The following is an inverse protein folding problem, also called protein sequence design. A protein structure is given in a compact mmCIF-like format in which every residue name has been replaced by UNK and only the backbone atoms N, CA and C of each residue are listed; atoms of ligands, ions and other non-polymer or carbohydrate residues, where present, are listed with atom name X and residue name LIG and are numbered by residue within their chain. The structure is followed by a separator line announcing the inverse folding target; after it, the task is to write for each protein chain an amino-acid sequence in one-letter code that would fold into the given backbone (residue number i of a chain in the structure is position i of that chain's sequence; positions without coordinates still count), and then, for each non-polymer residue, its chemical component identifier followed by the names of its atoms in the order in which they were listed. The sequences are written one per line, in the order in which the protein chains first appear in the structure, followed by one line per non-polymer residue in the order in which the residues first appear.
data_IF_234189496714
#
_entry.id   IF_234189496714
#
_cell.length_a   1.000
_cell.length_b   1.000
_cell.length_c   1.000
_cell.angle_alpha   90.00
_cell.angle_beta   90.00
_cell.angle_gamma   90.00
#
_symmetry.space_group_name_H-M   'P 1'
#
loop_
_entity.id
_entity.type
_entity.pdbx_description
1 polymer ?
#
# COMPACT_ATOMS: atom_id res chain seq x y z
N UNK A 1 -4.48 -13.82 12.31
CA UNK A 1 -4.31 -13.22 13.57
C UNK A 1 -3.83 -11.97 13.37
N UNK A 2 -2.56 -12.12 14.26
CA UNK A 2 -1.57 -11.13 14.42
C UNK A 2 -1.49 -10.38 13.06
N UNK A 3 -1.42 -10.22 11.80
CA UNK A 3 -1.30 -9.18 10.64
C UNK A 3 -3.17 -8.50 10.74
N UNK A 4 -3.98 -8.71 11.05
CA UNK A 4 -5.53 -7.65 11.51
C UNK A 4 -5.13 -7.12 12.64
N UNK A 5 -4.66 -7.67 13.64
CA UNK A 5 -4.19 -7.02 14.98
C UNK A 5 -3.36 -6.19 15.09
N UNK A 6 -1.89 -6.02 14.50
CA UNK A 6 -0.68 -5.65 13.93
C UNK A 6 -1.04 -4.16 12.88
N UNK A 7 -2.08 -4.08 11.99
CA UNK A 7 -2.55 -3.21 10.71
C UNK A 7 -3.54 -2.73 12.06
N UNK A 8 -4.35 -3.06 12.62
CA UNK A 8 -5.73 -1.96 13.24
C UNK A 8 -4.44 -1.07 14.93
N UNK A 9 -3.52 -1.77 14.89
CA UNK A 9 -2.31 -0.95 16.24
C UNK A 9 -1.83 0.07 14.91
N UNK A 10 -1.71 0.16 13.87
CA UNK A 10 -0.79 0.75 12.92
C UNK A 10 -2.46 1.86 12.45
N UNK A 11 -3.50 1.77 12.58
CA UNK A 11 -5.04 2.69 12.61
C UNK A 11 -5.03 3.67 13.21
N UNK A 12 -4.72 3.16 14.94
CA UNK A 12 -4.44 3.87 15.57
C UNK A 12 -3.02 4.81 15.83
N UNK A 13 -1.90 4.26 15.98
CA UNK A 13 -0.47 4.30 16.25
C UNK A 13 -0.28 5.65 14.90
N UNK A 14 -0.48 5.58 14.11
CA UNK A 14 -0.71 6.20 12.48
C UNK A 14 -1.33 7.49 11.97
N UNK A 15 -2.90 7.32 11.73
CA UNK A 15 -3.99 8.05 12.10
C UNK A 15 -4.88 8.57 13.11
N UNK A 16 -4.30 8.06 14.26
CA UNK A 16 -5.25 8.47 15.53
C UNK A 16 -6.62 8.11 15.06
N UNK A 17 -7.16 6.62 14.16
CA UNK A 17 -8.22 5.84 14.82
C UNK A 17 -8.64 5.62 16.18
N UNK A 18 -9.73 5.76 16.49
CA UNK A 18 -10.21 5.28 17.91
C UNK A 18 -9.86 3.55 17.85
N UNK A 19 -9.33 3.02 18.72
CA UNK A 19 -9.39 1.64 19.02
C UNK A 19 -10.41 1.08 19.30
N UNK A 20 -11.41 1.58 19.99
CA UNK A 20 -12.47 0.81 20.56
C UNK A 20 -13.56 1.30 18.92
N UNK A 21 -13.09 1.80 18.18
CA UNK A 21 -13.70 1.19 17.00
C UNK A 21 -13.13 0.50 15.68
N UNK A 22 -12.23 0.22 15.58
CA UNK A 22 -11.19 -0.94 15.31
C UNK A 22 -11.79 -2.78 16.00
N UNK A 23 -12.11 -3.66 14.81
CA UNK A 23 -12.47 -4.93 14.88
C UNK A 23 -11.57 -5.68 14.13
N UNK A 24 -10.54 -6.42 14.32
CA UNK A 24 -9.35 -7.52 13.77
C UNK A 24 -10.44 -8.93 13.73
N UNK A 25 -10.41 -9.18 12.51
CA UNK A 25 -11.10 -10.05 11.82
C UNK A 25 -10.31 -11.38 11.34
N UNK A 26 -10.72 -12.82 11.56
CA UNK A 26 -10.10 -13.52 10.84
C UNK A 26 -11.09 -14.85 10.49
N UNK A 27 -11.13 -15.08 9.04
CA UNK A 27 -12.01 -16.27 8.48
C UNK A 27 -11.42 -17.26 8.60
N UNK A 28 -11.55 -18.08 9.28
CA UNK A 28 -10.86 -19.28 9.41
C UNK A 28 -11.39 -20.45 8.95
N UNK A 29 -11.00 -21.37 7.77
CA UNK A 29 -12.00 -21.58 6.66
C UNK A 29 -10.58 -23.18 6.46
N UNK A 30 -9.55 -23.34 7.29
CA UNK A 30 -8.72 -24.49 7.39
C UNK A 30 -7.28 -24.05 6.95
N UNK A 31 -6.48 -24.72 6.69
CA UNK A 31 -4.91 -24.48 6.23
C UNK A 31 -4.70 -25.63 5.13
N UNK A 32 -3.98 -25.20 4.28
CA UNK A 32 -3.02 -26.21 3.66
C UNK A 32 -1.84 -26.51 4.09
N UNK A 33 -1.52 -25.73 5.36
CA UNK A 33 0.19 -26.27 5.69
C UNK A 33 0.31 -27.07 6.57
N UNK A 34 0.44 -28.26 5.92
CA UNK A 34 0.77 -29.61 6.48
C UNK A 34 1.34 -29.38 7.90
N UNK A 35 2.92 -28.73 8.27
CA UNK A 35 3.18 -28.30 9.57
C UNK A 35 2.49 -27.57 10.67
N UNK A 36 0.98 -26.78 10.34
CA UNK A 36 0.32 -26.37 11.27
C UNK A 36 -0.78 -27.41 11.34
N UNK A 37 -1.27 -27.90 10.51
CA UNK A 37 -2.29 -29.20 10.64
C UNK A 37 -1.84 -30.55 11.53
N UNK A 38 -0.42 -30.62 11.56
CA UNK A 38 0.54 -31.29 12.67
C UNK A 38 1.05 -30.77 13.87
N UNK A 39 0.71 -29.57 14.25
CA UNK A 39 0.91 -29.04 15.37
C UNK A 39 -0.11 -28.86 16.65
N UNK A 40 0.52 -29.32 17.81
CA UNK A 40 -0.97 -29.28 18.63
C UNK A 40 -0.82 -27.76 19.30
N UNK A 41 -0.18 -27.15 18.87
CA UNK A 41 -0.34 -25.56 19.27
C UNK A 41 -1.02 -25.01 18.15
N UNK A 42 -1.28 -25.69 17.17
CA UNK A 42 -1.94 -24.99 16.16
C UNK A 42 -3.36 -24.44 16.71
N UNK A 43 -4.27 -22.91 16.72
CA UNK A 43 -4.97 -22.45 16.94
C UNK A 43 -6.20 -22.47 15.94
N UNK A 44 -6.35 -23.22 14.80
CA UNK A 44 -7.21 -23.43 13.71
C UNK A 44 -8.07 -24.01 13.50
N UNK A 45 -8.43 -24.44 12.31
CA UNK A 45 -9.17 -25.36 12.18
C UNK A 45 -8.20 -26.76 11.53
N UNK A 46 -8.00 -27.67 12.00
CA UNK A 46 -7.59 -29.01 11.56
C UNK A 46 -8.03 -29.97 10.83
N UNK A 47 -8.28 -28.39 8.89
CA UNK A 47 -8.63 -29.23 7.91
C UNK A 47 -8.11 -28.22 6.87
N UNK A 48 -8.57 -29.12 5.52
CA UNK A 48 -7.82 -28.38 4.38
C UNK A 48 -8.76 -27.14 4.54
N UNK A 49 -8.21 -26.05 3.88
CA UNK A 49 -8.81 -25.01 3.35
C UNK A 49 -10.01 -25.65 2.45
N UNK A 50 -11.43 -24.59 2.63
CA UNK A 50 -12.74 -25.02 2.16
C UNK A 50 -12.55 -24.16 0.91
N UNK A 51 -12.46 -24.81 -0.29
CA UNK A 51 -12.64 -23.71 -1.87
C UNK A 51 -13.88 -24.00 -2.79
N UNK A 52 -15.29 -24.64 -1.77
CA UNK A 52 -16.47 -24.90 -2.40
C UNK A 52 -17.17 -23.25 -2.90
N UNK A 53 -18.78 -23.68 -3.04
CA UNK A 53 -19.17 -22.51 -2.98
C UNK A 53 -19.54 -21.82 -1.28
N UNK A 54 -19.00 -22.76 -0.05
CA UNK A 54 -18.69 -22.36 1.21
C UNK A 54 -18.38 -21.46 1.69
N UNK A 55 -16.75 -21.35 1.20
CA UNK A 55 -16.33 -20.43 1.28
C UNK A 55 -17.17 -19.31 0.89
N UNK A 56 -16.94 -18.88 -0.36
CA UNK A 56 -18.15 -17.90 -1.36
C UNK A 56 -19.10 -17.43 0.07
N UNK A 57 -19.98 -18.53 0.13
CA UNK A 57 -21.74 -18.62 0.98
C UNK A 57 -20.90 -17.86 2.63
N UNK A 58 -20.13 -17.42 3.14
CA UNK A 58 -19.48 -17.30 4.08
C UNK A 58 -18.98 -16.16 4.11
N UNK A 59 -18.44 -15.71 2.72
CA UNK A 59 -17.57 -14.09 2.79
C UNK A 59 -19.33 -13.22 2.72
N UNK A 60 -19.68 -13.70 1.84
CA UNK A 60 -21.34 -12.68 1.81
C UNK A 60 -21.95 -12.95 2.91
N UNK A 61 -21.90 -13.54 3.81
CA UNK A 61 -22.15 -13.49 5.08
C UNK A 61 -21.82 -12.81 6.43
N UNK A 62 -20.30 -12.75 6.05
CA UNK A 62 -19.57 -12.37 6.92
C UNK A 62 -20.12 -10.44 6.43
N UNK A 63 -19.77 -10.41 4.82
CA UNK A 63 -20.11 -8.56 5.14
C UNK A 63 -21.53 -8.19 4.87
N UNK A 64 -22.48 -9.04 4.81
CA UNK A 64 -23.66 -8.11 5.16
C UNK A 64 -24.03 -8.37 6.92
N UNK A 65 -23.75 -9.21 7.63
CA UNK A 65 -23.68 -9.16 9.01
C UNK A 65 -22.98 -7.75 9.23
N UNK A 66 -22.17 -7.86 9.18
CA UNK A 66 -21.07 -6.39 9.00
C UNK A 66 -21.75 -5.07 9.16
N UNK A 67 -22.04 -5.22 7.97
CA UNK A 67 -23.09 -3.63 7.47
C UNK A 67 -24.41 -3.84 8.21
N UNK A 68 -25.12 -5.30 8.27
CA UNK A 68 -26.21 -4.86 9.22
C UNK A 68 -25.53 -4.85 10.77
N UNK A 69 -25.31 -4.98 11.35
CA UNK A 69 -25.22 -4.02 12.51
C UNK A 69 -23.79 -3.50 12.45
N UNK A 70 -23.28 -2.90 11.54
CA UNK A 70 -22.51 -1.37 12.31
C UNK A 70 -22.47 -0.36 11.05
N UNK A 71 -23.14 -0.51 10.41
CA UNK A 71 -23.95 0.23 9.30
C UNK A 71 -22.84 0.07 7.83
N UNK A 72 -23.33 0.88 6.96
CA UNK A 72 -23.05 0.81 5.23
C UNK A 72 -21.87 1.59 5.21
N UNK A 73 -21.58 1.96 6.12
CA UNK A 73 -20.33 3.15 5.98
C UNK A 73 -18.98 2.38 7.16
N UNK A 74 -19.26 0.93 7.53
CA UNK A 74 -18.63 0.71 8.21
C UNK A 74 -16.94 -0.04 7.04
N UNK A 75 -15.90 0.72 7.00
CA UNK A 75 -14.99 0.24 6.28
C UNK A 75 -14.59 -1.03 6.72
N UNK A 76 -13.78 -1.83 5.70
CA UNK A 76 -13.66 -3.52 5.39
C UNK A 76 -12.53 -3.23 4.80
N UNK A 77 -11.12 -3.60 5.57
CA UNK A 77 -10.15 -3.93 4.85
C UNK A 77 -9.77 -5.45 4.08
N UNK A 78 -9.60 -5.95 3.54
CA UNK A 78 -9.14 -7.21 2.66
C UNK A 78 -7.59 -7.31 3.08
N UNK A 79 -7.00 -8.25 3.47
CA UNK A 79 -5.35 -8.39 4.11
C UNK A 79 -5.04 -9.60 3.67
N UNK A 80 -4.01 -10.10 3.50
CA UNK A 80 -3.58 -11.57 2.88
C UNK A 80 -4.41 -12.61 2.85
N UNK A 81 -4.91 -12.28 1.57
CA UNK A 81 -6.40 -13.17 0.65
C UNK A 81 -5.10 -14.12 0.00
N UNK A 82 -5.31 -15.10 -0.46
CA UNK A 82 -4.25 -15.77 -1.48
C UNK A 82 -5.15 -14.84 -3.18
N UNK A 83 -3.69 -14.67 -4.21
CA UNK A 83 -4.41 -14.05 -5.33
C UNK A 83 -5.17 -13.73 -6.23
N UNK A 84 -5.90 -15.27 -6.43
CA UNK A 84 -7.48 -15.38 -6.80
C UNK A 84 -8.63 -14.95 -5.88
N UNK A 85 -8.44 -14.66 -4.78
CA UNK A 85 -9.63 -14.30 -4.04
C UNK A 85 -9.24 -12.93 -3.73
N UNK A 86 -7.99 -12.34 -3.44
CA UNK A 86 -8.01 -10.98 -3.29
C UNK A 86 -8.80 -10.21 -4.60
N UNK A 87 -8.26 -10.22 -5.60
CA UNK A 87 -9.01 -9.74 -6.82
C UNK A 87 -10.41 -10.14 -6.89
N UNK A 88 -11.04 -11.11 -6.49
CA UNK A 88 -12.38 -11.80 -7.21
C UNK A 88 -13.61 -10.89 -5.87
N UNK A 89 -12.92 -11.17 -4.40
CA UNK A 89 -13.80 -10.11 -3.71
C UNK A 89 -13.93 -8.78 -3.61
N UNK A 90 -12.13 -7.89 -4.39
CA UNK A 90 -12.41 -6.53 -4.08
C UNK A 90 -13.58 -6.54 -5.18
N UNK A 91 -13.35 -7.01 -6.52
CA UNK A 91 -14.29 -6.63 -7.44
C UNK A 91 -15.88 -6.80 -7.23
N UNK A 92 -16.02 -8.09 -6.47
CA UNK A 92 -17.23 -8.11 -6.33
C UNK A 92 -17.92 -6.75 -5.08
N UNK A 93 -17.07 -6.71 -4.20
CA UNK A 93 -17.95 -5.97 -3.39
C UNK A 93 -17.45 -4.38 -2.89
N UNK A 94 -16.43 -4.12 -3.77
CA UNK A 94 -16.10 -2.81 -4.23
C UNK A 94 -17.49 -1.65 -4.76
N UNK A 95 -17.91 -1.67 -5.06
CA UNK A 95 -19.18 -1.65 -5.38
C UNK A 95 -20.75 -1.83 -4.21
N UNK A 96 -20.69 -2.28 -3.56
CA UNK A 96 -21.61 -2.48 -2.57
C UNK A 96 -21.32 -2.79 -0.92
N UNK A 97 -20.21 -2.31 -0.79
CA UNK A 97 -19.76 -1.83 0.49
C UNK A 97 -18.45 -0.99 0.14
N UNK A 98 -18.37 -0.11 1.86
CA UNK A 98 -17.26 0.69 1.98
C UNK A 98 -15.63 -0.24 1.65
N UNK A 99 -14.78 -0.83 1.31
CA UNK A 99 -14.06 -1.92 0.95
C UNK A 99 -12.86 -1.34 0.35
N UNK A 100 -11.77 -1.77 0.59
CA UNK A 100 -10.89 -2.16 -0.37
C UNK A 100 -9.62 -3.00 0.13
N UNK A 101 -8.66 -3.35 -0.50
CA UNK A 101 -7.58 -4.34 -0.29
C UNK A 101 -6.23 -3.57 -0.14
N UNK A 102 -5.70 -3.95 0.72
CA UNK A 102 -4.56 -3.41 1.10
C UNK A 102 -3.08 -3.68 0.53
N UNK A 103 -3.01 -4.96 0.24
CA UNK A 103 -2.25 -5.81 -0.70
C UNK A 103 -2.29 -5.30 -2.47
N UNK A 104 -3.52 -5.05 -2.71
CA UNK A 104 -3.74 -4.53 -4.06
C UNK A 104 -3.43 -2.97 -4.14
N UNK A 105 -4.62 -2.34 -3.59
CA UNK A 105 -4.60 -0.78 -3.67
C UNK A 105 -3.51 -0.03 -2.81
N UNK A 106 -3.30 -0.45 -1.60
CA UNK A 106 -2.49 0.20 -0.71
C UNK A 106 -0.50 0.16 -1.06
N UNK A 107 -0.24 -0.80 -1.61
CA UNK A 107 0.41 -1.40 -1.82
C UNK A 107 0.91 -0.23 -2.86
N UNK A 108 -0.59 -0.60 -3.95
CA UNK A 108 -0.14 0.90 -5.81
C UNK A 108 -0.04 2.08 -4.91
N UNK A 109 -0.62 2.57 -4.01
CA UNK A 109 -0.49 3.74 -3.75
C UNK A 109 1.02 3.98 -3.11
N UNK A 110 1.41 3.29 -2.51
CA UNK A 110 2.89 3.76 -2.02
C UNK A 110 4.08 3.44 -2.53
N UNK A 111 4.23 2.38 -3.78
CA UNK A 111 4.98 2.52 -4.59
C UNK A 111 4.71 3.64 -5.90
N UNK A 112 3.85 4.22 -6.34
CA UNK A 112 3.42 5.14 -6.80
C UNK A 112 4.10 6.30 -6.27
N UNK A 113 3.65 6.53 -4.88
CA UNK A 113 4.48 7.98 -4.81
C UNK A 113 5.88 7.86 -4.60
N UNK A 114 6.18 6.44 -4.52
CA UNK A 114 7.83 6.83 -4.11
C UNK A 114 8.29 6.97 -6.09
N UNK A 115 7.63 6.31 -6.81
CA UNK A 115 7.63 6.60 -8.13
C UNK A 115 7.41 8.10 -8.82
N UNK A 116 6.33 8.96 -7.65
CA UNK A 116 5.93 10.57 -7.80
C UNK A 116 7.78 11.18 -7.30
N UNK A 117 7.84 10.84 -6.31
CA UNK A 117 9.12 10.86 -5.45
C UNK A 117 10.40 10.97 -6.59
N UNK A 118 10.64 9.99 -7.20
CA UNK A 118 11.39 9.76 -8.13
C UNK A 118 11.61 10.37 -9.19
N UNK A 119 10.16 10.65 -9.62
CA UNK A 119 10.06 11.74 -10.64
C UNK A 119 10.92 13.32 -10.85
N UNK A 120 10.96 13.48 -9.47
CA UNK A 120 11.34 14.53 -8.78
C UNK A 120 12.65 14.84 -8.88
N UNK A 121 13.69 13.66 -8.09
CA UNK A 121 14.89 13.26 -8.53
C UNK A 121 15.84 13.21 -9.81
N UNK A 122 14.84 12.60 -10.67
CA UNK A 122 15.27 12.24 -12.26
C UNK A 122 14.92 13.44 -13.09
N UNK A 123 13.99 14.59 -12.88
CA UNK A 123 13.24 15.22 -13.86
C UNK A 123 12.82 14.68 -14.82
N UNK A 124 12.31 13.37 -15.07
CA UNK A 124 11.63 12.63 -15.88
C UNK A 124 10.42 12.86 -15.64
N UNK A 125 8.93 12.44 -16.65
CA UNK A 125 7.72 12.52 -16.16
C UNK A 125 7.13 11.12 -16.37
N UNK A 126 6.28 10.44 -15.42
CA UNK A 126 6.07 9.28 -15.22
C UNK A 126 5.38 8.45 -16.67
N UNK A 127 5.36 9.25 -17.29
CA UNK A 127 4.98 8.80 -19.11
C UNK A 127 6.28 8.62 -19.51
N UNK A 128 7.07 8.77 -19.35
CA UNK A 128 8.58 8.44 -19.99
C UNK A 128 9.26 7.32 -19.20
N UNK A 129 8.78 6.88 -18.33
CA UNK A 129 9.24 5.49 -17.59
C UNK A 129 8.83 4.43 -18.08
N UNK A 130 9.78 3.69 -18.34
CA UNK A 130 9.11 1.68 -18.30
C UNK A 130 9.91 0.78 -17.35
N UNK A 131 8.60 0.40 -17.03
CA UNK A 131 8.61 0.23 -15.59
C UNK A 131 8.76 -1.71 -15.67
N UNK A 132 9.77 -2.80 -15.38
CA UNK A 132 9.25 -4.10 -15.05
C UNK A 132 9.21 -4.46 -13.96
N UNK A 133 8.31 -5.34 -13.63
CA UNK A 133 8.16 -6.04 -12.54
C UNK A 133 8.69 -7.29 -12.47
N UNK A 134 9.21 -7.59 -11.45
CA UNK A 134 9.44 -9.15 -10.61
C UNK A 134 8.50 -9.61 -9.69
N UNK A 135 7.49 -10.54 -10.29
CA UNK A 135 6.13 -10.90 -9.90
C UNK A 135 5.28 -10.56 -10.43
N UNK A 136 3.79 -10.87 -10.55
CA UNK A 136 2.87 -10.19 -11.08
C UNK A 136 1.12 -10.78 -10.61
N UNK A 137 1.53 -10.54 -9.41
CA UNK A 137 0.65 -10.60 -8.74
C UNK A 137 0.26 -9.66 -8.04
N UNK A 138 -0.63 -9.68 -7.00
CA UNK A 138 -1.54 -8.77 -6.12
C UNK A 138 -1.09 -7.24 -5.99
N UNK A 139 -0.01 -7.10 -5.60
CA UNK A 139 1.22 -6.26 -5.66
C UNK A 139 1.15 -5.80 -6.76
N UNK A 140 1.86 -6.08 -7.82
CA UNK A 140 1.99 -5.85 -9.27
C UNK A 140 1.37 -5.40 -10.09
N UNK A 141 -0.08 -6.16 -10.07
CA UNK A 141 -0.94 -5.70 -11.09
C UNK A 141 -2.03 -4.07 -10.27
N UNK A 142 -1.68 -4.44 -8.82
CA UNK A 142 -2.38 -2.85 -8.25
C UNK A 142 -1.42 -1.78 -8.75
N UNK A 143 -0.10 -2.14 -8.26
CA UNK A 143 0.49 -1.14 -8.55
C UNK A 143 0.35 -0.23 -9.94
N UNK A 144 0.85 -1.71 -11.20
CA UNK A 144 0.35 -1.49 -12.86
C UNK A 144 -0.76 -0.48 -13.05
N UNK A 145 -1.83 -1.10 -12.87
CA UNK A 145 -3.22 0.09 -12.87
C UNK A 145 -2.96 1.22 -11.94
N UNK A 146 -2.61 1.01 -10.80
CA UNK A 146 -2.17 2.78 -10.48
C UNK A 146 -1.10 3.65 -11.27
N UNK A 147 -0.52 3.07 -11.43
CA UNK A 147 0.86 3.68 -12.70
C UNK A 147 0.21 4.06 -14.00
N UNK A 148 -0.73 3.21 -14.55
CA UNK A 148 -1.68 3.88 -15.88
C UNK A 148 -2.45 4.59 -15.80
N UNK A 149 -2.94 5.05 -14.57
CA UNK A 149 -4.10 5.71 -14.00
C UNK A 149 -3.44 7.44 -13.98
N UNK A 150 -2.00 7.24 -13.62
CA UNK A 150 -1.51 8.27 -13.17
C UNK A 150 -0.59 9.03 -14.68
N UNK A 151 -0.49 8.17 -15.47
CA UNK A 151 0.22 8.76 -16.76
C UNK A 151 -1.03 8.54 -17.79
N UNK A 152 -2.53 8.52 -17.44
CA UNK A 152 -3.74 9.17 -18.41
C UNK A 152 -4.28 9.99 -17.79
N UNK A 153 -3.92 10.76 -16.27
CA UNK A 153 -3.89 11.76 -15.63
C UNK A 153 -2.94 13.00 -16.02
N UNK A 154 -1.91 12.21 -16.94
CA UNK A 154 -0.89 13.35 -17.63
C UNK A 154 -1.44 13.26 -19.36
N UNK A 155 -2.42 12.77 -18.99
CA UNK A 155 -2.56 12.99 -20.82
C UNK A 155 -2.02 12.12 -21.71
N UNK A 156 -1.33 10.66 -21.36
CA UNK A 156 -1.28 9.41 -21.76
C UNK A 156 -2.52 8.56 -22.03
N UNK A 157 -2.81 7.91 -23.13
CA UNK A 157 -3.92 7.02 -23.53
C UNK A 157 -3.33 6.12 -23.00
N UNK A 158 -4.84 4.84 -22.48
CA UNK A 158 -5.01 3.94 -21.68
C UNK A 158 -3.50 2.84 -22.27
N UNK A 159 -4.13 2.18 -23.66
CA UNK A 159 -3.05 1.87 -24.53
C UNK A 159 -1.49 1.71 -24.02
N UNK A 160 -1.05 3.16 -24.68
CA UNK A 160 0.37 3.84 -24.38
C UNK A 160 0.80 3.74 -23.08
N UNK A 161 -0.05 3.90 -22.13
CA UNK A 161 0.50 3.77 -20.67
C UNK A 161 0.87 2.37 -20.21
N UNK A 162 0.00 1.30 -20.54
CA UNK A 162 -0.36 -0.06 -20.34
C UNK A 162 1.14 -0.40 -21.43
N UNK A 163 1.69 -0.22 -22.50
CA UNK A 163 2.89 -0.71 -23.42
C UNK A 163 4.19 -0.07 -22.66
N UNK A 164 4.06 0.63 -21.43
CA UNK A 164 5.53 1.31 -21.16
C UNK A 164 5.78 -0.07 -19.32
N UNK A 165 4.66 -0.87 -19.52
CA UNK A 165 4.53 -2.03 -18.28
C UNK A 165 5.51 -3.24 -18.94
N UNK A 166 5.84 -3.84 -17.98
CA UNK A 166 6.16 -5.20 -18.49
C UNK A 166 5.81 -6.16 -17.17
N UNK A 167 5.80 -7.32 -16.88
CA UNK A 167 5.72 -8.41 -15.93
C UNK A 167 6.61 -9.42 -16.18
N UNK A 168 7.51 -9.57 -15.18
CA UNK A 168 8.11 -11.41 -15.31
C UNK A 168 7.63 -12.30 -13.99
N UNK A 169 7.00 -13.17 -14.16
CA UNK A 169 6.33 -14.23 -13.03
C UNK A 169 7.42 -15.42 -12.86
N UNK A 170 7.26 -16.35 -11.92
CA UNK A 170 7.66 -17.67 -11.97
C UNK A 170 8.52 -18.06 -13.04
N UNK A 171 7.72 -18.12 -14.61
CA UNK A 171 7.55 -18.75 -15.52
C UNK A 171 7.92 -17.86 -16.63
N UNK A 172 8.35 -16.90 -16.38
CA UNK A 172 8.96 -15.95 -17.19
C UNK A 172 8.17 -14.99 -17.41
N UNK A 173 8.83 -14.06 -18.60
CA UNK A 173 8.04 -12.74 -19.14
C UNK A 173 6.28 -12.93 -19.57
N UNK A 174 5.46 -12.23 -19.22
CA UNK A 174 4.06 -11.96 -19.47
C UNK A 174 3.82 -11.75 -21.57
N UNK A 175 4.36 -12.55 -22.31
CA UNK A 175 3.93 -12.20 -23.56
C UNK A 175 2.90 -13.13 -23.72
N UNK A 176 2.62 -12.60 -25.32
CA UNK A 176 1.48 -13.51 -25.94
C UNK A 176 2.05 -15.33 -26.50
N UNK A 177 1.28 -16.48 -26.39
CA UNK A 177 2.07 -17.47 -26.96
C UNK A 177 2.54 -18.43 -25.86
N UNK A 178 3.25 -17.60 -24.69
CA UNK A 178 3.90 -18.41 -23.67
C UNK A 178 3.04 -19.50 -22.95
N UNK A 179 3.85 -20.50 -22.58
CA UNK A 179 3.29 -21.72 -22.13
C UNK A 179 1.52 -21.82 -21.50
N UNK A 180 2.50 -21.25 -19.89
CA UNK A 180 1.68 -20.85 -18.85
C UNK A 180 0.30 -19.85 -19.04
N UNK A 181 -0.73 -20.41 -18.47
CA UNK A 181 -1.61 -19.71 -18.76
C UNK A 181 -1.36 -17.93 -17.87
N UNK A 182 -1.89 -17.34 -18.06
CA UNK A 182 -2.48 -16.00 -17.47
C UNK A 182 -3.74 -15.68 -17.23
N UNK A 183 -3.87 -15.28 -16.15
CA UNK A 183 -4.81 -14.35 -15.53
C UNK A 183 -5.90 -13.42 -16.16
N UNK A 184 -6.94 -13.55 -15.93
CA UNK A 184 -7.93 -12.09 -16.36
C UNK A 184 -7.14 -10.57 -15.94
N UNK A 185 -6.85 -10.48 -14.86
CA UNK A 185 -5.59 -9.05 -14.52
C UNK A 185 -4.65 -8.88 -15.22
N UNK A 186 -3.84 -9.89 -15.57
CA UNK A 186 -2.42 -9.95 -16.20
C UNK A 186 -2.53 -9.76 -18.01
N UNK A 187 -3.59 -10.06 -18.48
CA UNK A 187 -4.15 -10.22 -19.68
C UNK A 187 -3.84 -8.15 -20.02
N UNK A 188 -4.24 -7.50 -19.74
CA UNK A 188 -3.63 -6.22 -19.69
C UNK A 188 -1.80 -5.74 -19.61
N UNK A 189 -1.27 -6.32 -19.51
CA UNK A 189 0.37 -6.50 -19.53
C UNK A 189 0.69 -7.53 -20.64
N UNK A 190 0.45 -8.29 -20.92
CA UNK A 190 0.66 -9.58 -22.00
C UNK A 190 0.97 -8.96 -23.30
N UNK A 191 2.27 -8.64 -23.31
CA UNK A 191 2.90 -8.28 -24.56
C UNK A 191 3.30 -8.80 -26.03
N UNK A 192 3.53 -8.59 -27.22
CA UNK A 192 4.05 -9.38 -28.32
C UNK A 192 5.86 -9.93 -27.80
N UNK A 193 6.15 -11.07 -27.88
CA UNK A 193 7.58 -11.96 -27.19
C UNK A 193 8.55 -10.76 -28.45
N UNK A 194 9.58 -9.95 -27.11
CA UNK A 194 10.37 -9.28 -27.61
C UNK A 194 11.46 -10.39 -28.24
N UNK A 195 11.46 -11.18 -27.81
CA UNK A 195 12.44 -12.64 -28.61
C UNK A 195 12.70 -13.57 -27.42
N UNK A 196 14.11 -13.95 -27.58
CA UNK A 196 14.58 -15.49 -26.29
C UNK A 196 14.62 -14.34 -25.38
N UNK A 197 14.00 -14.34 -23.87
CA UNK A 197 14.36 -13.50 -23.17
C UNK A 197 13.89 -14.92 -21.98
N UNK A 198 14.89 -15.74 -21.38
CA UNK A 198 15.19 -16.84 -20.20
C UNK A 198 15.02 -16.12 -18.99
N UNK A 199 15.96 -15.00 -18.40
CA UNK A 199 16.29 -15.21 -17.23
C UNK A 199 15.69 -13.20 -16.94
N UNK A 200 15.29 -13.12 -15.21
CA UNK A 200 15.30 -11.84 -15.01
C UNK A 200 16.22 -10.89 -15.51
N UNK A 201 17.66 -10.77 -16.09
CA UNK A 201 18.49 -10.06 -16.42
C UNK A 201 17.74 -9.98 -18.22
N UNK A 202 17.99 -11.12 -18.49
CA UNK A 202 17.63 -10.94 -20.26
C UNK A 202 16.62 -9.95 -20.43
N UNK A 203 15.53 -10.01 -19.56
CA UNK A 203 14.19 -8.60 -19.58
C UNK A 203 14.82 -7.68 -19.36
N UNK A 204 15.51 -7.49 -18.17
CA UNK A 204 16.14 -5.74 -17.70
C UNK A 204 16.89 -5.74 -19.33
N UNK A 205 17.74 -6.35 -20.14
CA UNK A 205 18.96 -5.71 -21.03
C UNK A 205 17.76 -5.82 -22.46
N UNK A 206 17.07 -6.28 -22.49
CA UNK A 206 16.06 -6.48 -23.33
C UNK A 206 14.69 -5.49 -23.53
N UNK A 207 14.36 -5.00 -22.43
CA UNK A 207 13.08 -4.37 -22.56
C UNK A 207 13.87 -2.87 -21.89
N UNK A 208 14.82 -2.77 -21.33
CA UNK A 208 15.75 -1.60 -20.70
C UNK A 208 14.92 -0.44 -19.72
N UNK A 209 14.53 -1.08 -18.71
CA UNK A 209 13.52 -0.37 -17.78
C UNK A 209 14.23 0.49 -17.17
N UNK A 210 13.58 1.36 -16.87
CA UNK A 210 13.59 2.65 -16.12
C UNK A 210 13.30 2.82 -14.65
N UNK A 211 12.62 1.25 -14.51
CA UNK A 211 12.25 1.33 -12.92
C UNK A 211 12.11 -0.16 -12.96
N UNK A 212 12.64 -0.72 -11.92
CA UNK A 212 12.31 -2.12 -11.57
C UNK A 212 11.73 -2.55 -10.17
N UNK A 213 10.61 -3.11 -10.40
CA UNK A 213 9.68 -3.06 -8.79
C UNK A 213 9.57 -4.64 -8.56
N UNK A 214 10.39 -5.04 -7.27
CA UNK A 214 10.14 -6.49 -7.30
C UNK A 214 9.34 -6.83 -6.04
N UNK A 215 8.49 -7.75 -5.81
CA UNK A 215 6.89 -7.84 -5.52
C UNK A 215 6.71 -9.23 -5.13
N UNK A 216 7.78 -10.20 -5.46
CA UNK A 216 7.69 -11.63 -5.71
C UNK A 216 8.10 -12.43 -4.50
N UNK A 217 8.23 -12.13 -3.20
CA UNK A 217 8.27 -12.53 -2.10
C UNK A 217 9.25 -13.89 -2.34
N UNK A 218 10.50 -13.70 -3.04
CA UNK A 218 10.81 -15.25 -3.52
C UNK A 218 12.53 -14.49 -2.89
N UNK A 219 12.77 -14.00 -2.46
CA UNK A 219 14.29 -13.51 -2.00
C UNK A 219 15.04 -12.42 -3.28
N UNK A 220 16.63 -12.93 -3.00
CA UNK A 220 17.32 -12.24 -3.74
C UNK A 220 17.54 -12.58 -5.25
N UNK A 221 16.82 -11.89 -5.67
CA UNK A 221 16.19 -12.07 -7.32
C UNK A 221 16.89 -10.66 -7.93
N UNK A 222 17.15 -9.49 -7.60
CA UNK A 222 17.54 -8.40 -8.35
C UNK A 222 19.21 -8.90 -7.89
N UNK A 223 19.91 -9.80 -8.93
CA UNK A 223 21.33 -10.16 -8.26
C UNK A 223 21.85 -8.71 -8.55
N UNK A 224 23.38 -9.39 -8.11
CA UNK A 224 24.53 -8.14 -8.68
C UNK A 224 24.46 -7.66 -10.32
N UNK A 225 24.42 -8.67 -11.09
CA UNK A 225 24.26 -8.40 -12.60
C UNK A 225 23.34 -7.41 -13.36
N UNK A 226 21.71 -7.83 -12.47
CA UNK A 226 20.39 -6.90 -12.39
C UNK A 226 20.54 -5.82 -12.10
N UNK A 227 21.43 -5.41 -11.29
CA UNK A 227 21.30 -3.96 -10.72
C UNK A 227 22.61 -3.16 -11.23
N UNK A 228 23.66 -3.65 -11.47
CA UNK A 228 24.91 -3.44 -12.62
C UNK A 228 24.04 -2.76 -14.14
N UNK A 229 23.53 -3.79 -14.35
CA UNK A 229 22.82 -3.75 -15.84
C UNK A 229 21.38 -2.51 -15.53
N UNK A 230 21.00 -2.51 -14.50
CA UNK A 230 20.21 -1.04 -14.39
C UNK A 230 20.88 0.24 -14.01
N UNK A 231 21.95 0.09 -13.80
CA UNK A 231 22.91 1.04 -13.57
C UNK A 231 23.78 1.22 -14.74
N UNK A 232 24.20 0.54 -15.21
CA UNK A 232 24.79 1.15 -16.83
C UNK A 232 23.74 1.55 -18.41
N UNK A 233 22.32 0.95 -17.90
CA UNK A 233 21.16 1.49 -18.81
C UNK A 233 20.72 2.92 -18.59
N UNK A 234 20.81 3.53 -17.08
CA UNK A 234 20.19 4.29 -16.66
C UNK A 234 21.07 5.05 -15.46
N UNK A 235 20.88 6.20 -15.76
CA UNK A 235 21.84 7.44 -15.12
C UNK A 235 21.23 7.38 -13.89
N UNK A 236 19.92 7.09 -13.55
CA UNK A 236 19.72 7.35 -11.99
C UNK A 236 18.21 6.01 -11.83
N UNK A 237 18.80 4.87 -11.94
CA UNK A 237 17.71 3.87 -12.38
C UNK A 237 17.02 3.92 -11.13
N UNK A 238 15.80 3.29 -11.18
CA UNK A 238 14.74 3.28 -10.10
C UNK A 238 14.83 2.02 -9.41
N UNK A 239 15.12 1.54 -8.29
CA UNK A 239 14.80 -0.09 -7.82
C UNK A 239 14.35 -0.03 -6.86
N UNK A 240 13.24 -1.16 -6.62
CA UNK A 240 12.13 -0.93 -5.49
C UNK A 240 12.20 -2.34 -5.33
N UNK A 241 12.62 -2.97 -3.56
CA UNK A 241 12.77 -4.20 -3.35
C UNK A 241 11.76 -4.30 -2.17
N UNK A 242 10.79 -4.61 -3.05
CA UNK A 242 9.31 -4.07 -2.22
C UNK A 242 8.83 -5.71 -1.36
N UNK A 243 9.46 -6.55 -1.67
CA UNK A 243 8.77 -7.94 -0.90
C UNK A 243 9.10 -7.95 0.93
N UNK A 244 8.54 -8.29 1.63
CA UNK A 244 8.71 -8.43 3.38
C UNK A 244 8.63 -10.12 3.25
N UNK A 245 9.21 -10.47 4.66
CA UNK A 245 10.27 -9.50 5.37
C UNK A 245 11.91 -9.35 4.72
N UNK A 246 12.37 -8.92 5.28
CA UNK A 246 13.95 -8.86 4.83
C UNK A 246 14.71 -9.89 4.16
N UNK A 247 14.41 -11.29 4.16
CA UNK A 247 15.13 -12.09 4.02
C UNK A 247 14.35 -12.38 2.26
N UNK A 248 13.14 -11.78 2.38
CA UNK A 248 12.34 -12.09 0.81
C UNK A 248 12.86 -10.94 -0.13
N UNK A 249 13.26 -9.42 0.19
CA UNK A 249 13.58 -8.64 -0.55
C UNK A 249 14.48 -8.93 -1.12
N UNK A 250 14.70 -8.71 -2.61
CA UNK A 250 14.73 -8.46 -3.95
C UNK A 250 16.12 -8.05 -4.01
N UNK A 251 17.14 -7.59 -3.47
CA UNK A 251 18.00 -7.07 -2.65
C UNK A 251 18.49 -5.69 -1.60
N UNK A 252 19.62 -5.85 -1.25
CA UNK A 252 19.86 -4.96 -0.20
C UNK A 252 20.10 -3.61 -0.75
N UNK A 253 19.66 -2.89 0.62
CA UNK A 253 20.03 -1.22 0.13
C UNK A 253 21.94 -1.24 -0.13
N UNK A 254 21.97 -1.84 0.89
CA UNK A 254 23.94 -1.97 0.46
C UNK A 254 24.22 -2.26 -0.83
N UNK A 255 23.49 -3.19 -1.33
CA UNK A 255 24.06 -3.81 -2.97
C UNK A 255 23.69 -2.96 -3.80
N UNK A 256 22.24 -2.27 -3.65
CA UNK A 256 21.59 -1.28 -4.72
C UNK A 256 22.82 -0.08 -4.55
N UNK A 257 22.90 0.28 -3.65
CA UNK A 257 24.03 1.46 -3.52
C UNK A 257 25.17 1.29 -3.78
N UNK A 258 26.11 0.33 -3.45
CA UNK A 258 27.45 0.19 -3.87
C UNK A 258 27.50 -0.16 -5.14
N UNK A 259 26.59 -0.99 -6.09
CA UNK A 259 26.51 -1.38 -7.57
C UNK A 259 25.74 -0.55 -8.13
N UNK A 260 25.40 0.98 -8.31
CA UNK A 260 25.15 1.52 -8.86
C UNK A 260 26.14 2.83 -8.34
N UNK A 261 27.08 2.95 -8.10
CA UNK A 261 27.84 4.10 -7.26
C UNK A 261 26.99 5.67 -6.86
N UNK A 262 26.19 4.64 -5.51
CA UNK A 262 25.42 6.06 -4.86
C UNK A 262 24.13 6.39 -6.36
N UNK A 263 24.32 6.18 -7.15
CA UNK A 263 23.36 6.71 -8.36
C UNK A 263 21.98 6.13 -8.36
N UNK A 264 21.20 4.89 -7.70
CA UNK A 264 20.10 4.86 -7.55
C UNK A 264 19.43 5.15 -7.08
N UNK A 265 17.93 5.23 -7.19
CA UNK A 265 16.82 5.68 -6.28
C UNK A 265 16.19 4.26 -6.11
N UNK A 266 16.76 4.23 -4.67
CA UNK A 266 16.06 2.79 -3.66
C UNK A 266 14.90 3.05 -2.92
N UNK A 267 14.14 1.89 -3.02
CA UNK A 267 12.99 1.83 -2.01
C UNK A 267 12.95 0.35 -1.60
N UNK A 268 12.73 0.10 -0.25
CA UNK A 268 12.25 -1.09 0.18
C UNK A 268 11.18 -1.59 0.90
N UNK A 269 10.08 -2.68 0.88
CA UNK A 269 9.29 -3.12 1.86
C UNK A 269 9.59 -3.16 2.90
N UNK A 270 10.72 -3.50 3.77
CA UNK A 270 11.09 -3.87 4.89
C UNK A 270 12.28 -3.02 5.14
N UNK A 271 12.50 -2.58 6.61
CA UNK A 271 13.68 -1.22 6.52
C UNK A 271 15.12 -1.87 6.55
N UNK A 272 16.17 -1.18 6.12
CA UNK A 272 17.54 -1.23 5.79
C UNK A 272 17.88 0.00 6.52
N UNK A 273 19.08 -0.02 6.99
CA UNK A 273 20.05 0.71 7.95
C UNK A 273 20.15 2.14 6.92
N UNK A 274 21.03 3.44 7.45
CA UNK A 274 21.80 3.84 6.63
C UNK A 274 23.32 3.03 5.82
N UNK A 275 22.63 3.65 4.51
CA UNK A 275 24.46 3.07 3.73
C UNK A 275 25.52 4.16 3.54
N UNK A 276 26.88 4.21 4.12
CA UNK A 276 27.92 4.74 3.64
C UNK A 276 28.69 4.26 2.41
N UNK A 277 28.58 4.71 1.48
CA UNK A 277 29.78 4.43 -0.15
C UNK A 277 31.25 4.95 0.80
N UNK A 278 32.58 4.41 0.00
CA UNK A 278 33.63 4.58 0.14
C UNK A 278 33.95 6.22 0.43
N UNK A 279 33.32 7.09 -0.63
CA UNK A 279 33.60 8.43 -0.84
C UNK A 279 32.53 9.17 0.29
N UNK A 280 32.46 8.44 1.32
CA UNK A 280 31.57 8.98 2.24
C UNK A 280 30.58 9.62 2.38
N UNK A 281 29.70 9.38 1.23
CA UNK A 281 28.15 9.36 0.76
C UNK A 281 27.64 9.12 1.90
N UNK A 282 26.54 8.91 2.88
CA UNK A 282 25.39 8.41 3.08
C UNK A 282 24.37 8.67 2.54
N UNK A 283 23.57 7.17 2.48
CA UNK A 283 22.43 7.32 1.78
C UNK A 283 21.93 6.54 2.83
N UNK A 284 20.10 7.20 3.17
CA UNK A 284 19.14 7.07 4.20
C UNK A 284 17.71 5.99 3.19
N UNK A 285 18.09 4.80 3.17
CA UNK A 285 16.65 4.17 1.82
C UNK A 285 15.15 4.50 2.56
N UNK A 286 14.28 4.77 1.63
CA UNK A 286 13.30 4.98 2.28
C UNK A 286 11.98 3.53 2.41
N UNK A 287 11.35 3.52 2.76
CA UNK A 287 10.32 2.23 3.00
C UNK A 287 9.20 2.27 2.33
N UNK A 288 9.11 1.68 1.44
CA UNK A 288 8.23 1.41 0.38
C UNK A 288 7.12 0.64 1.12
N UNK A 289 5.94 1.12 2.07
CA UNK A 289 4.89 0.35 3.20
C UNK A 289 4.07 0.67 3.19
N UNK A 290 2.88 0.09 3.31
CA UNK A 290 1.73 0.38 3.14
C UNK A 290 1.26 0.94 4.33
N UNK A 291 2.21 1.13 5.03
CA UNK A 291 1.55 2.07 6.24
C UNK A 291 2.06 3.39 6.11
N UNK A 292 2.37 3.72 4.99
CA UNK A 292 1.82 5.31 4.91
C UNK A 292 0.72 6.01 4.45
N UNK A 293 -0.08 4.53 3.75
CA UNK A 293 -1.26 4.80 2.87
C UNK A 293 -2.61 4.31 3.42
N UNK A 294 -2.58 3.27 4.35
CA UNK A 294 -3.59 2.52 4.81
C UNK A 294 -4.70 3.42 6.00
N UNK A 295 -3.41 3.84 6.88
CA UNK A 295 -4.40 4.57 8.21
C UNK A 295 -4.81 5.94 7.71
N UNK A 296 -4.30 6.73 7.10
CA UNK A 296 -4.70 8.30 6.11
C UNK A 296 -5.86 8.16 5.63
N UNK A 297 -5.80 7.29 4.20
CA UNK A 297 -7.65 6.77 3.62
C UNK A 297 -8.30 6.52 4.58
N UNK A 298 -7.92 5.35 5.69
CA UNK A 298 -8.72 4.82 6.21
C UNK A 298 -9.57 6.18 7.37
N UNK A 299 -8.83 7.01 7.56
CA UNK A 299 -9.33 8.15 8.28
C UNK A 299 -10.18 9.24 7.48
N UNK A 300 -9.32 9.91 6.07
CA UNK A 300 -10.64 10.17 5.03
C UNK A 300 -11.76 9.44 5.10
N UNK A 301 -11.88 8.63 4.71
CA UNK A 301 -12.73 7.27 4.48
C UNK A 301 -14.19 7.39 5.63
N UNK A 302 -13.33 7.10 6.74
CA UNK A 302 -14.02 7.35 7.72
C UNK A 302 -14.85 8.58 8.32
N UNK A 303 -13.70 9.60 8.36
CA UNK A 303 -14.17 10.91 8.39
C UNK A 303 -15.32 11.61 7.37
N UNK A 304 -15.29 10.76 6.24
CA UNK A 304 -16.00 11.26 5.30
C UNK A 304 -17.47 11.28 4.98
N UNK A 305 -17.75 9.67 5.64
CA UNK A 305 -19.08 8.85 5.62
C UNK A 305 -18.96 8.25 4.06
N UNK A 306 -17.77 8.52 3.53
CA UNK A 306 -17.38 7.86 1.98
C UNK A 306 -18.18 6.30 1.62
N UNK A 307 -18.85 6.33 1.05
CA UNK A 307 -19.78 4.31 0.43
C UNK A 307 -19.06 3.79 -0.19
N UNK A 308 -17.79 3.96 -1.24
CA UNK A 308 -17.41 2.95 -2.15
C UNK A 308 -15.76 3.87 -2.30
N UNK A 309 -14.90 2.60 -2.52
CA UNK A 309 -13.76 3.56 -2.44
C UNK A 309 -13.25 3.07 -3.82
N UNK A 310 -12.99 4.12 -5.09
CA UNK A 310 -12.61 3.88 -6.02
C UNK A 310 -10.66 3.75 -5.98
N UNK A 311 -10.71 3.61 -7.25
CA UNK A 311 -8.85 3.85 -7.45
C UNK A 311 -8.27 5.06 -7.26
N UNK A 312 -9.35 5.99 -7.73
CA UNK A 312 -8.92 7.48 -7.52
C UNK A 312 -8.54 7.65 -6.34
N UNK A 313 -8.72 7.76 -5.27
CA UNK A 313 -8.94 7.84 -3.94
C UNK A 313 -7.13 7.63 -3.52
N UNK A 314 -6.62 6.55 -3.90
CA UNK A 314 -5.41 5.70 -3.98
C UNK A 314 -4.24 6.71 -4.91
N UNK A 315 -4.79 6.93 -5.71
CA UNK A 315 -3.94 7.99 -6.96
C UNK A 315 -3.86 8.94 -5.74
N UNK A 316 -4.85 9.76 -5.13
CA UNK A 316 -4.60 11.00 -4.60
C UNK A 316 -3.99 10.97 -3.01
N UNK A 317 -4.05 9.72 -2.66
CA UNK A 317 -3.60 9.04 -1.16
C UNK A 317 -1.80 9.15 -1.75
N UNK A 318 -1.45 8.68 -2.48
CA UNK A 318 -0.06 8.69 -3.64
C UNK A 318 0.96 9.84 -3.50
N UNK A 319 -0.26 10.78 -4.18
CA UNK A 319 0.57 11.97 -5.01
C UNK A 319 0.45 12.97 -3.24
N UNK A 320 -0.48 12.89 -2.31
CA UNK A 320 -0.08 13.88 -1.50
C UNK A 320 0.67 12.99 -0.60
N UNK A 321 1.02 11.55 -0.34
CA UNK A 321 2.47 10.98 -0.20
C UNK A 321 3.67 11.90 -0.58
N UNK A 322 4.24 11.74 -1.66
CA UNK A 322 4.75 12.38 -2.53
C UNK A 322 5.20 13.79 -2.39
N UNK A 323 3.95 14.77 -2.45
CA UNK A 323 4.43 15.85 -1.91
C UNK A 323 5.05 16.37 -0.44
N UNK A 324 4.79 15.49 0.71
CA UNK A 324 5.29 15.81 1.78
C UNK A 324 6.81 15.47 1.51
N UNK A 325 7.14 14.62 0.55
CA UNK A 325 8.87 14.64 0.99
C UNK A 325 9.87 15.84 0.65
N UNK A 326 10.55 16.54 1.80
CA UNK A 326 11.65 17.84 1.17
C UNK A 326 12.54 17.28 0.14
N UNK A 327 12.98 18.42 -0.40
CA UNK A 327 13.85 18.29 -1.16
C UNK A 327 15.40 18.05 -0.30
N UNK A 328 15.55 18.58 0.77
CA UNK A 328 16.86 17.90 1.33
C UNK A 328 16.75 16.03 2.04
N UNK A 329 15.15 15.84 2.09
CA UNK A 329 14.92 14.59 2.39
C UNK A 329 15.47 13.60 1.08
N UNK A 330 15.23 13.72 0.15
CA UNK A 330 15.49 13.45 -1.40
C UNK A 330 16.55 13.60 -1.23
N UNK A 331 17.80 14.53 -0.82
CA UNK A 331 19.06 14.67 -1.73
C UNK A 331 19.93 13.42 -0.27
N UNK A 332 19.39 13.01 0.48
CA UNK A 332 19.91 12.10 1.47
C UNK A 332 19.36 10.51 0.60
N UNK A 333 18.46 10.73 -0.08
CA UNK A 333 18.15 9.19 -1.07
C UNK A 333 17.01 8.98 -0.94
N UNK A 334 15.86 9.32 -0.38
CA UNK A 334 14.73 8.92 0.76
C UNK A 334 13.97 9.25 -0.39
N UNK A 335 12.97 8.33 -1.03
CA UNK A 335 11.53 8.51 -1.34
C UNK A 335 10.67 8.66 -0.77
N UNK A 336 10.54 8.44 0.72
CA UNK A 336 9.32 8.63 1.33
C UNK A 336 9.78 9.55 2.68
N UNK A 337 8.59 10.38 3.14
CA UNK A 337 9.18 11.20 4.36
C UNK A 337 9.53 9.96 5.29
N UNK A 338 10.74 10.72 6.37
CA UNK A 338 10.67 9.67 7.66
C UNK A 338 9.47 9.37 8.47
N UNK A 339 9.75 8.00 8.93
CA UNK A 339 8.65 6.93 9.76
C UNK A 339 8.38 7.79 10.97
N UNK A 340 9.35 8.90 11.45
CA UNK A 340 9.22 9.30 12.88
C UNK A 340 8.25 10.31 12.67
N UNK A 341 7.38 10.82 11.41
CA UNK A 341 6.53 11.73 11.16
C UNK A 341 5.56 11.45 10.60
N UNK A 342 5.69 9.60 10.53
CA UNK A 342 4.27 9.32 9.39
C UNK A 342 2.91 9.48 10.03
N UNK A 343 2.48 9.62 11.87
CA UNK A 343 1.48 10.55 12.06
C UNK A 343 0.97 11.49 11.40
N UNK A 344 1.97 12.80 11.38
CA UNK A 344 1.39 14.12 10.80
C UNK A 344 1.39 13.57 8.87
N UNK A 345 2.06 12.54 8.43
CA UNK A 345 2.02 12.16 7.24
C UNK A 345 0.37 11.35 6.97
N UNK A 346 -0.08 10.45 7.58
CA UNK A 346 -1.59 10.24 7.65
C UNK A 346 -2.74 11.40 7.73
N UNK A 347 -2.42 12.40 9.01
CA UNK A 347 -3.54 13.29 9.05
C UNK A 347 -3.04 13.92 7.55
N UNK A 348 -1.97 14.96 6.79
CA UNK A 348 -2.19 15.01 5.67
C UNK A 348 -2.82 14.30 4.72
N UNK A 349 -2.78 13.42 4.66
CA UNK A 349 -3.07 12.36 3.16
C UNK A 349 -4.63 12.37 3.69
N UNK A 350 -5.19 12.22 5.14
CA UNK A 350 -6.69 12.32 5.32
C UNK A 350 -7.18 13.27 5.12
N UNK A 351 -6.30 14.43 5.17
CA UNK A 351 -7.24 16.10 4.58
C UNK A 351 -7.01 16.25 3.36
N UNK A 352 -6.07 16.10 2.65
CA UNK A 352 -6.04 15.78 0.98
C UNK A 352 -6.96 14.80 0.44
N UNK A 353 -7.09 13.77 0.77
CA UNK A 353 -8.54 12.52 0.62
C UNK A 353 -9.82 12.91 0.73
N UNK A 354 -9.81 13.63 1.96
CA UNK A 354 -11.35 14.26 2.53
C UNK A 354 -11.71 15.44 1.60
N UNK A 355 -10.51 16.29 0.72
CA UNK A 355 -10.88 17.24 0.02
C UNK A 355 -11.37 16.63 -1.32
N UNK A 356 -10.65 15.54 -1.85
CA UNK A 356 -10.73 14.74 -3.00
C UNK A 356 -12.46 14.36 -3.11
N UNK A 357 -12.69 13.49 -1.74
CA UNK A 357 -13.89 12.99 -1.64
C UNK A 357 -14.70 13.77 -1.55
N UNK A 358 -15.32 15.43 -1.31
CA UNK A 358 -16.10 16.05 -1.45
C UNK A 358 -16.21 16.96 -2.32
N UNK A 359 -15.03 17.23 -2.77
CA UNK A 359 -15.28 17.44 -4.72
C UNK A 359 -15.69 17.01 -5.41
N UNK A 360 -15.57 15.45 -5.63
CA UNK A 360 -16.38 14.63 -6.53
C UNK A 360 -17.51 14.04 -6.15
N UNK A 361 -18.24 14.35 -4.87
CA UNK A 361 -19.63 14.29 -4.49
C UNK A 361 -19.56 12.61 -3.65
N UNK A 362 -18.36 12.08 -3.45
CA UNK A 362 -18.39 10.88 -2.80
C UNK A 362 -18.39 10.83 -0.96
N UNK A 363 -18.71 11.94 -0.47
CA UNK A 363 -18.62 12.29 0.78
C UNK A 363 -20.40 12.16 1.28
N UNK A 364 -20.45 11.75 2.35
CA UNK A 364 -21.75 11.62 3.08
C UNK A 364 -22.11 12.07 4.34
N UNK A 365 -20.70 12.82 4.80
CA UNK A 365 -20.90 13.57 6.06
C UNK A 365 -21.55 14.59 5.81
N UNK A 366 -22.82 15.54 6.27
CA UNK A 366 -23.09 16.53 6.25
C UNK A 366 -23.27 16.93 7.80
N UNK A 367 -23.30 18.37 7.85
CA UNK A 367 -22.47 19.36 6.91
C UNK A 367 -21.61 19.06 6.02
N UNK A 368 -20.73 19.55 5.30
CA UNK A 368 -19.16 19.53 4.69
C UNK A 368 -18.52 20.32 6.01
N UNK A 369 -17.37 20.07 6.52
CA UNK A 369 -16.14 20.46 7.30
C UNK A 369 -15.88 21.75 6.86
N UNK A 370 -16.10 23.69 7.02
CA UNK A 370 -15.74 24.35 6.16
C UNK A 370 -13.90 24.50 6.50
N UNK A 371 -13.59 23.75 7.84
CA UNK A 371 -11.71 23.82 7.85
C UNK A 371 -11.70 22.37 7.71
N UNK A 372 -11.31 21.23 6.99
CA UNK A 372 -10.94 19.58 7.12
C UNK A 372 -9.91 19.62 7.73
N UNK A 373 -8.80 20.65 7.94
CA UNK A 373 -7.62 20.50 8.77
C UNK A 373 -7.86 20.40 10.26
N UNK A 374 -8.65 21.54 10.32
CA UNK A 374 -9.38 21.18 12.01
C UNK A 374 -10.37 20.36 12.45
N UNK A 375 -11.02 20.13 11.55
CA UNK A 375 -12.35 18.95 11.74
C UNK A 375 -11.63 17.56 11.88
N UNK A 376 -10.50 17.24 10.94
CA UNK A 376 -9.15 16.01 10.82
C UNK A 376 -8.80 15.88 12.89
N UNK A 377 -8.04 17.36 12.67
CA UNK A 377 -7.50 17.02 13.82
C UNK A 377 -8.31 16.97 15.52
N UNK A 378 -8.99 17.61 15.42
CA UNK A 378 -10.11 17.79 16.55
C UNK A 378 -10.81 16.30 16.54
N UNK A 379 -10.58 15.47 15.23
CA UNK A 379 -11.43 14.00 15.84
C UNK A 379 -10.44 12.82 15.99
N UNK A 380 -9.05 13.16 15.65
CA UNK A 380 -7.73 11.74 15.93
C UNK A 380 -7.58 11.76 17.77
N UNK A 381 -7.89 10.31 17.58
CA UNK A 381 -7.51 9.61 18.69
C UNK A 381 -6.44 10.28 19.98
N UNK A 382 -6.55 10.46 20.79
CA UNK A 382 -5.35 11.12 21.72
C UNK A 382 -4.78 9.86 23.12
N UNK A 383 -3.58 9.57 23.25
CA UNK A 383 -2.56 9.11 23.77
C UNK A 383 -2.73 9.75 25.54
N UNK A 384 -3.27 10.69 25.59
CA UNK A 384 -3.65 11.03 26.63
C UNK A 384 -4.19 10.37 28.19
N UNK A 385 -4.00 10.39 29.27
CA UNK A 385 -5.34 9.93 29.76
C UNK A 385 -6.53 10.80 29.98
N UNK A 386 -7.92 10.12 29.70
CA UNK A 386 -9.05 11.28 30.27
C UNK A 386 -9.80 10.94 31.56
N UNK A 387 -10.17 12.10 31.89
CA UNK A 387 -10.60 12.01 33.50
C UNK A 387 -12.03 11.22 33.15
N UNK A 388 -11.94 10.55 34.67
CA UNK A 388 -13.16 9.43 34.55
C UNK A 388 -13.97 9.94 35.94
N UNK A 389 -13.47 11.50 36.46
CA UNK A 389 -14.56 11.88 37.15
C UNK A 389 -15.56 12.67 36.73
N UNK A 390 -16.80 13.01 37.12
CA UNK A 390 -17.90 13.49 36.71
C UNK A 390 -17.41 14.75 36.23
N UNK A 391 -18.02 15.29 35.56
CA UNK A 391 -17.74 16.94 35.28
C UNK A 391 -18.96 17.58 36.29
N UNK A 392 -18.39 18.12 37.41
CA UNK A 392 -19.15 18.43 38.59
C UNK A 392 -18.60 20.03 38.72
N UNK A 393 -20.02 20.99 38.53
CA UNK A 393 -19.82 22.58 38.21
C UNK A 393 -21.22 23.37 39.61
N UNK A 394 -20.79 24.16 39.74
CA UNK A 394 -21.89 25.11 40.14
C UNK A 394 -22.86 25.60 40.05
N UNK A 395 -23.90 25.94 40.63
CA UNK A 395 -25.24 26.20 40.10
C UNK A 395 -25.43 27.69 40.86
N UNK A 396 -25.61 28.98 39.77
CA UNK A 396 -25.82 30.21 40.20
C UNK A 396 -26.39 30.25 41.29
N UNK A 397 -25.78 30.85 42.34
CA UNK A 397 -26.73 31.47 43.51
C UNK A 397 -26.80 30.05 44.76
N UNK A 398 -26.49 28.72 44.24
CA UNK A 398 -26.64 27.70 45.05
C UNK A 398 -25.76 27.76 45.61
N UNK A 399 -25.14 28.05 47.15
CA UNK A 399 -24.12 27.30 48.09
C UNK A 399 -24.58 26.22 48.89
N UNK A 400 -23.68 25.06 48.45
CA UNK A 400 -23.82 23.87 49.08
C UNK A 400 -22.62 23.93 50.13
N UNK A 401 -23.23 24.50 51.38
CA UNK A 401 -22.27 24.19 52.60
C UNK A 401 -22.88 23.08 53.21
N UNK A 402 -21.57 21.98 53.14
CA UNK A 402 -21.86 21.06 53.51
C UNK A 402 -22.15 20.89 55.08
N UNK A 403 -23.30 20.93 55.67
CA UNK A 403 -23.99 20.68 57.27
C UNK A 403 -22.11 19.76 58.14
N UNK A 404 -21.39 20.96 58.35
CA UNK A 404 -20.69 20.42 59.79
C UNK A 404 -21.23 19.68 61.07
N UNK A 405 -21.25 18.77 60.88
CA UNK A 405 -21.83 17.73 62.18
C UNK A 405 -21.34 18.15 63.29
#
# INVERSE_FOLDING_TARGET
MGIPVGKLCLYTACAGIRPEKCLPVVIDVGTNNETLLKDPFYMGLYQKRDRSQAYDDLIDEFMEAVVNKYGQDTLIQFEDFGNHNAFRFLRKYREKYCTFNDDIQGTAAVALAGLLAAQRATGKPITEHRVLFLGAGEAALGIANLIVMAMMESGTTQAAARDKIWMYDAHGLLVKGRKQETDTNQEAFVHDSPGDVRSFLDAVNTIKPTAIIGVAGAGRLFTHDVIKAMGALNERPIIFALSNPTNKAECTAEDAYTLTDGRCLFASGSPFGPVTLSGGQVFKPGQGNNAYIFPGVALAVILSGVRHISDTVFLEAAKSLAEQLTDNELKEGRLYPPLSNIREVSVQIAVKVMQYVYSNGMAFRYPEPLDKNGFVRATVWNTNYESFLPDTYDWPGVSFRPKTS
#
